data_IF_628904650438
#
_entry.id   IF_628904650438
#
_cell.length_a   1.000
_cell.length_b   1.000
_cell.length_c   1.000
_cell.angle_alpha   90.00
_cell.angle_beta   90.00
_cell.angle_gamma   90.00
#
_symmetry.space_group_name_H-M   'P 1'
#
loop_
_entity.id
_entity.type
_entity.pdbx_description
1 polymer ?
#
# COMPACT_ATOMS: atom_id res chain seq x y z
N UNK A 1 -55.87 -75.85 9.54
CA UNK A 1 -56.33 -74.14 9.97
C UNK A 1 -55.16 -73.69 10.22
N UNK A 2 -54.12 -73.27 9.04
CA UNK A 2 -52.92 -73.09 9.52
C UNK A 2 -51.96 -72.78 7.90
N UNK A 3 -52.44 -71.38 7.28
CA UNK A 3 -51.80 -71.09 6.07
C UNK A 3 -52.06 -69.74 5.67
N UNK A 4 -52.33 -68.81 6.60
CA UNK A 4 -52.49 -67.67 6.52
C UNK A 4 -51.73 -66.43 7.61
N UNK A 5 -50.08 -66.20 7.05
CA UNK A 5 -49.29 -65.33 8.18
C UNK A 5 -47.94 -65.39 7.21
N UNK A 6 -47.91 -65.42 6.04
CA UNK A 6 -46.92 -65.59 5.23
C UNK A 6 -46.47 -63.38 4.97
N UNK A 7 -45.38 -63.48 6.36
CA UNK A 7 -45.82 -61.71 5.93
C UNK A 7 -44.82 -61.02 4.88
N UNK A 8 -46.06 -60.55 4.05
CA UNK A 8 -45.64 -59.16 3.12
C UNK A 8 -45.10 -57.82 3.82
N UNK A 9 -44.56 -57.88 4.93
CA UNK A 9 -44.05 -56.93 5.65
C UNK A 9 -43.10 -56.20 5.23
N UNK A 10 -42.06 -57.41 4.93
CA UNK A 10 -40.83 -56.82 4.71
C UNK A 10 -40.54 -56.12 3.14
N UNK A 11 -40.80 -56.33 1.95
CA UNK A 11 -40.99 -55.37 1.22
C UNK A 11 -41.14 -53.91 1.13
N UNK A 12 -42.33 -53.52 1.83
CA UNK A 12 -42.82 -52.64 2.10
C UNK A 12 -41.94 -51.96 2.74
N UNK A 13 -40.94 -52.23 3.89
CA UNK A 13 -40.02 -51.94 4.93
C UNK A 13 -38.79 -51.55 3.75
N UNK A 14 -38.31 -52.46 2.97
CA UNK A 14 -37.04 -52.33 2.16
C UNK A 14 -36.98 -51.46 1.25
N UNK A 15 -38.56 -50.85 0.61
CA UNK A 15 -38.89 -49.76 -0.25
C UNK A 15 -38.78 -48.42 0.44
N UNK A 16 -39.59 -48.00 1.40
CA UNK A 16 -39.36 -47.27 2.72
C UNK A 16 -37.84 -46.94 3.42
N UNK A 17 -36.98 -47.65 3.48
CA UNK A 17 -35.54 -47.35 3.38
C UNK A 17 -34.58 -47.14 2.25
N UNK A 18 -34.96 -47.56 1.04
CA UNK A 18 -34.56 -47.28 -0.39
C UNK A 18 -34.73 -46.14 -0.66
N UNK A 19 -36.07 -45.17 -0.52
CA UNK A 19 -36.37 -44.41 -0.62
C UNK A 19 -35.69 -43.16 0.58
N UNK A 20 -35.99 -43.39 1.43
CA UNK A 20 -35.35 -42.85 2.95
C UNK A 20 -33.73 -42.89 2.74
N UNK A 21 -32.97 -43.38 1.80
CA UNK A 21 -31.80 -43.70 1.28
C UNK A 21 -31.02 -42.45 0.25
N UNK A 22 -32.48 -42.83 -0.67
CA UNK A 22 -32.42 -41.97 -2.06
C UNK A 22 -32.65 -40.52 -1.72
N UNK A 23 -33.67 -40.05 -0.86
CA UNK A 23 -33.80 -39.08 -0.35
C UNK A 23 -32.66 -38.27 0.77
N UNK A 24 -31.93 -39.03 1.35
CA UNK A 24 -30.58 -38.40 2.22
C UNK A 24 -29.00 -38.24 1.27
N UNK A 25 -29.37 -38.97 0.26
CA UNK A 25 -28.10 -38.74 -1.21
C UNK A 25 -28.35 -37.55 -1.64
N UNK A 26 -29.90 -37.16 -2.31
CA UNK A 26 -30.47 -36.23 -2.67
C UNK A 26 -29.78 -34.80 -1.90
N UNK A 27 -30.49 -35.23 -0.94
CA UNK A 27 -30.44 -33.77 0.63
C UNK A 27 -29.00 -33.06 0.52
N UNK A 28 -27.80 -34.59 0.86
CA UNK A 28 -26.03 -34.45 0.58
C UNK A 28 -25.80 -33.67 -0.75
N UNK A 29 -26.29 -34.05 -2.14
CA UNK A 29 -25.92 -33.25 -3.22
C UNK A 29 -26.88 -31.84 -3.32
N UNK A 30 -27.55 -31.78 -2.90
CA UNK A 30 -28.04 -30.45 -2.28
C UNK A 30 -27.67 -29.53 -1.45
N UNK A 31 -27.14 -30.01 -0.34
CA UNK A 31 -26.35 -29.36 0.09
C UNK A 31 -25.02 -28.70 -0.25
N UNK A 32 -24.30 -29.84 -0.53
CA UNK A 32 -23.01 -30.04 -1.38
C UNK A 32 -23.08 -28.57 -2.22
N UNK A 33 -24.08 -28.53 -3.27
CA UNK A 33 -23.95 -27.80 -4.21
C UNK A 33 -24.43 -25.96 -3.46
N UNK A 34 -25.67 -26.12 -2.63
CA UNK A 34 -25.72 -25.33 -1.99
C UNK A 34 -24.33 -24.57 -1.68
N UNK A 35 -23.50 -25.44 -0.51
CA UNK A 35 -22.07 -24.80 -0.18
C UNK A 35 -21.47 -24.03 -1.32
N UNK A 36 -21.29 -24.81 -2.45
CA UNK A 36 -20.83 -24.50 -3.64
C UNK A 36 -20.76 -23.54 -3.85
N UNK A 37 -22.29 -22.98 -4.28
CA UNK A 37 -22.88 -21.37 -4.43
C UNK A 37 -22.31 -20.49 -3.97
N UNK A 38 -22.52 -20.94 -2.33
CA UNK A 38 -21.82 -19.68 -1.31
C UNK A 38 -20.82 -19.40 -1.56
N UNK A 39 -19.78 -20.49 -1.88
CA UNK A 39 -18.09 -20.12 -1.91
C UNK A 39 -18.41 -19.29 -3.20
N UNK A 40 -18.33 -19.72 -4.34
CA UNK A 40 -18.59 -18.90 -5.38
C UNK A 40 -18.95 -17.51 -5.36
N UNK A 41 -20.30 -17.13 -4.67
CA UNK A 41 -20.71 -16.19 -4.43
C UNK A 41 -19.56 -15.13 -3.65
N UNK A 42 -19.25 -15.73 -2.85
CA UNK A 42 -18.56 -14.94 -1.23
C UNK A 42 -17.22 -14.77 -2.33
N UNK A 43 -16.13 -15.64 -3.18
CA UNK A 43 -15.55 -14.92 -3.28
C UNK A 43 -15.74 -14.34 -4.65
N UNK A 44 -16.58 -14.27 -5.47
CA UNK A 44 -16.69 -13.23 -6.13
C UNK A 44 -17.15 -11.65 -5.67
N UNK A 45 -18.09 -11.82 -4.87
CA UNK A 45 -17.99 -10.67 -3.60
C UNK A 45 -16.59 -9.86 -3.16
N UNK A 46 -16.11 -10.80 -3.12
CA UNK A 46 -14.27 -10.37 -2.51
C UNK A 46 -13.47 -10.01 -3.33
N UNK A 47 -13.62 -10.56 -4.87
CA UNK A 47 -13.07 -9.77 -5.78
C UNK A 47 -13.92 -8.85 -6.73
N UNK A 48 -14.64 -8.68 -6.29
CA UNK A 48 -15.56 -7.46 -7.25
C UNK A 48 -15.09 -6.24 -5.80
N UNK A 49 -14.48 -6.55 -4.56
CA UNK A 49 -14.83 -5.61 -3.91
C UNK A 49 -13.04 -5.46 -3.21
N UNK A 50 -12.15 -5.87 -4.53
CA UNK A 50 -10.46 -6.25 -4.20
C UNK A 50 -10.17 -6.74 -2.85
N UNK A 51 -10.61 -7.69 -2.48
CA UNK A 51 -10.45 -8.35 -0.84
C UNK A 51 -9.75 -9.34 -1.10
N UNK A 52 -10.19 -9.82 -2.73
CA UNK A 52 -9.04 -11.35 -2.74
C UNK A 52 -7.18 -10.73 -2.97
N UNK A 53 -7.56 -9.80 -3.01
CA UNK A 53 -6.25 -9.24 -3.92
C UNK A 53 -5.22 -8.58 -2.44
N UNK A 54 -6.20 -8.12 -1.45
CA UNK A 54 -5.66 -7.99 0.04
C UNK A 54 -5.42 -9.10 0.88
N UNK A 55 -5.59 -10.50 0.27
CA UNK A 55 -5.71 -11.91 1.28
C UNK A 55 -4.77 -12.70 -0.05
N UNK A 56 -4.36 -12.72 -1.15
CA UNK A 56 -3.64 -13.28 -1.80
C UNK A 56 -2.65 -12.70 -2.75
N UNK A 57 -2.56 -11.90 -3.14
CA UNK A 57 -1.67 -10.99 -3.38
C UNK A 57 -0.70 -10.27 -2.88
N UNK A 58 0.25 -10.88 -2.11
CA UNK A 58 1.50 -10.36 -1.64
C UNK A 58 2.73 -10.45 -2.41
N UNK A 59 2.91 -10.88 -3.65
CA UNK A 59 3.68 -10.45 -4.57
C UNK A 59 4.07 -8.91 -5.18
N UNK A 60 5.48 -8.56 -5.09
CA UNK A 60 5.87 -7.11 -5.16
C UNK A 60 5.82 -7.20 -6.77
N UNK A 61 4.82 -6.15 -7.49
CA UNK A 61 4.96 -5.79 -8.68
C UNK A 61 4.50 -4.50 -8.67
N UNK A 62 5.01 -4.05 -10.11
CA UNK A 62 4.68 -2.74 -10.67
C UNK A 62 4.73 -2.06 -12.01
N UNK A 63 3.81 -2.12 -11.73
CA UNK A 63 4.28 -1.88 -13.76
C UNK A 63 4.28 -0.26 -14.60
N UNK A 64 4.49 0.66 -13.79
CA UNK A 64 5.31 1.75 -13.97
C UNK A 64 6.91 1.41 -14.06
N UNK A 65 7.10 3.41 -14.33
CA UNK A 65 8.81 3.11 -14.92
C UNK A 65 9.57 3.17 -13.27
N UNK A 66 10.71 2.05 -13.74
CA UNK A 66 11.77 1.98 -12.32
C UNK A 66 13.28 2.36 -12.74
N UNK A 67 13.36 2.87 -13.80
CA UNK A 67 14.85 2.99 -14.51
C UNK A 67 15.04 4.49 -14.02
N UNK A 68 16.14 4.42 -13.53
CA UNK A 68 16.36 5.86 -13.09
C UNK A 68 17.18 5.97 -14.24
N UNK A 69 16.97 7.61 -13.98
CA UNK A 69 17.58 8.60 -15.19
C UNK A 69 18.13 9.92 -14.08
N UNK A 70 18.80 10.39 -14.55
CA UNK A 70 19.67 11.36 -13.52
C UNK A 70 18.67 12.39 -13.96
N UNK A 71 18.36 13.50 -13.13
CA UNK A 71 17.25 14.48 -13.24
C UNK A 71 18.01 15.69 -12.38
N UNK A 72 19.18 15.44 -11.99
CA UNK A 72 19.69 16.68 -11.42
C UNK A 72 20.01 17.68 -11.78
N UNK A 73 19.28 19.53 -12.02
CA UNK A 73 19.50 20.03 -12.80
C UNK A 73 20.66 20.88 -12.54
N UNK A 74 21.38 21.30 -13.45
CA UNK A 74 22.56 22.27 -13.38
C UNK A 74 22.65 23.59 -12.45
N UNK A 75 21.23 24.20 -12.55
CA UNK A 75 21.42 25.07 -11.64
C UNK A 75 20.82 25.04 -10.66
N UNK A 76 20.28 23.78 -10.33
CA UNK A 76 19.68 23.39 -8.58
C UNK A 76 18.26 23.50 -8.60
N UNK A 77 17.19 24.27 -9.61
CA UNK A 77 15.90 24.01 -9.96
C UNK A 77 15.61 22.85 -10.08
N UNK A 78 14.13 22.84 -9.69
CA UNK A 78 13.83 21.24 -9.52
C UNK A 78 11.85 21.71 -10.52
N UNK A 79 11.05 20.41 -11.16
CA UNK A 79 10.18 20.44 -11.41
C UNK A 79 9.26 19.60 -10.50
N UNK A 80 8.23 20.32 -10.40
CA UNK A 80 7.19 19.17 -9.37
C UNK A 80 6.79 17.49 -10.01
N UNK A 81 6.80 18.18 -11.90
CA UNK A 81 6.55 16.75 -12.72
C UNK A 81 7.63 16.26 -12.22
N UNK A 82 9.16 16.19 -12.57
CA UNK A 82 10.04 15.46 -12.30
C UNK A 82 10.31 14.82 -10.54
N UNK A 83 9.76 15.61 -9.86
CA UNK A 83 9.86 14.71 -8.03
C UNK A 83 8.90 13.97 -8.17
N UNK A 84 7.44 13.98 -9.15
CA UNK A 84 6.13 12.82 -8.81
C UNK A 84 6.86 11.91 -9.65
N UNK A 85 7.85 11.83 -10.65
CA UNK A 85 8.19 11.12 -11.90
C UNK A 85 9.61 9.96 -10.67
N UNK A 86 10.71 10.56 -10.74
CA UNK A 86 11.30 10.47 -9.46
C UNK A 86 11.45 9.66 -8.51
N UNK A 87 10.18 9.93 -7.50
CA UNK A 87 9.87 9.52 -6.88
C UNK A 87 8.83 8.16 -6.80
N UNK A 88 8.67 7.66 -7.75
CA UNK A 88 7.53 6.59 -7.84
C UNK A 88 8.87 5.65 -8.54
N UNK A 89 10.17 6.19 -9.11
CA UNK A 89 10.99 5.18 -9.58
C UNK A 89 11.04 4.39 -8.40
N UNK A 90 11.02 4.59 -6.74
CA UNK A 90 11.23 3.63 -6.35
C UNK A 90 10.04 2.96 -5.47
N UNK A 91 8.99 3.18 -6.16
CA UNK A 91 7.82 2.22 -5.93
C UNK A 91 8.28 0.58 -5.33
N UNK A 92 7.90 0.24 -4.48
CA UNK A 92 8.07 -0.92 -3.97
C UNK A 92 9.79 -1.53 -3.21
N UNK A 93 10.39 -0.42 -3.65
CA UNK A 93 12.09 -0.47 -2.95
C UNK A 93 11.80 -0.53 -1.22
N UNK A 94 13.01 -1.61 -1.12
CA UNK A 94 12.77 -2.08 0.18
C UNK A 94 12.63 -0.99 1.30
N UNK A 95 11.93 -0.85 2.76
CA UNK A 95 11.97 -0.04 3.73
C UNK A 95 12.94 -0.60 4.61
N UNK A 96 13.57 0.32 5.79
CA UNK A 96 14.92 -0.34 6.97
C UNK A 96 14.53 0.63 7.54
N UNK A 97 14.03 0.50 9.22
CA UNK A 97 14.54 1.60 9.67
C UNK A 97 16.02 2.54 10.51
N UNK A 98 15.88 3.63 10.25
CA UNK A 98 17.64 3.87 10.70
C UNK A 98 18.61 3.83 9.34
N UNK A 99 17.77 3.17 8.26
CA UNK A 99 18.26 3.37 6.79
C UNK A 99 18.32 4.88 6.36
N UNK A 100 19.60 6.06 6.39
CA UNK A 100 19.78 7.05 6.33
C UNK A 100 20.68 7.78 5.66
N UNK A 101 21.02 6.93 4.52
CA UNK A 101 22.50 6.85 3.84
C UNK A 101 21.97 7.90 2.50
N UNK A 102 22.37 8.80 2.08
CA UNK A 102 22.35 9.73 1.16
C UNK A 102 23.26 9.41 -0.04
N UNK A 103 22.45 8.74 -0.72
CA UNK A 103 22.98 7.83 -2.35
C UNK A 103 22.58 9.23 -3.65
N UNK A 104 23.82 9.28 -4.39
CA UNK A 104 23.05 9.32 -6.03
C UNK A 104 22.77 8.27 -6.91
N UNK A 105 22.15 8.44 -7.32
CA UNK A 105 20.97 7.27 -8.12
C UNK A 105 20.18 6.09 -7.61
N UNK A 106 19.77 5.16 -8.25
CA UNK A 106 19.07 4.36 -7.10
C UNK A 106 19.65 3.67 -5.94
N UNK A 107 19.16 3.63 -4.91
CA UNK A 107 19.78 2.71 -3.67
C UNK A 107 19.94 1.17 -4.10
N UNK A 108 20.98 0.85 -3.53
CA UNK A 108 21.08 -0.51 -3.56
C UNK A 108 20.30 -1.50 -2.39
N UNK A 109 20.58 -0.97 -1.30
CA UNK A 109 19.64 -1.47 -0.15
C UNK A 109 18.36 -0.45 0.03
N UNK A 110 18.29 -1.20 1.84
CA UNK A 110 17.08 -0.13 1.63
C UNK A 110 17.28 0.64 2.15
N UNK A 111 15.49 1.65 2.16
CA UNK A 111 15.84 2.97 2.64
C UNK A 111 14.73 3.70 3.82
N UNK A 112 15.21 4.61 4.65
CA UNK A 112 14.33 5.05 5.84
C UNK A 112 13.49 5.79 5.13
N UNK A 113 12.42 6.23 5.74
CA UNK A 113 11.41 7.67 5.63
C UNK A 113 11.84 8.76 5.18
N UNK A 114 12.46 9.35 6.12
CA UNK A 114 13.62 10.83 6.36
C UNK A 114 14.18 10.82 4.95
N UNK A 115 15.34 9.33 5.09
CA UNK A 115 16.43 8.86 3.99
C UNK A 115 15.53 9.04 2.27
N UNK A 116 14.45 8.33 2.14
CA UNK A 116 13.45 8.79 1.03
C UNK A 116 13.32 10.07 0.93
N UNK A 117 12.65 10.75 1.61
CA UNK A 117 12.37 12.18 1.15
C UNK A 117 13.54 13.04 0.37
N UNK A 118 14.91 13.20 1.50
CA UNK A 118 16.16 13.42 1.13
C UNK A 118 16.76 12.98 -0.28
N UNK A 119 16.65 11.77 -0.66
CA UNK A 119 17.09 10.83 -1.57
C UNK A 119 16.29 11.69 -2.68
N UNK A 120 14.84 11.99 -2.78
CA UNK A 120 13.91 12.38 -4.08
C UNK A 120 14.74 13.75 -4.33
N UNK A 121 14.44 14.73 -2.89
CA UNK A 121 15.69 16.12 -3.19
C UNK A 121 16.69 16.29 -3.85
N UNK A 122 17.81 15.55 -3.20
CA UNK A 122 19.12 15.26 -3.56
C UNK A 122 19.11 15.07 -4.92
N UNK A 123 18.69 13.99 -5.31
CA UNK A 123 18.32 13.33 -6.85
C UNK A 123 17.66 14.26 -8.23
N UNK A 124 17.21 15.61 -7.37
CA UNK A 124 16.44 16.41 -8.31
C UNK A 124 17.94 18.25 -8.59
N UNK A 125 18.24 18.47 -7.33
CA UNK A 125 18.54 19.57 -6.79
C UNK A 125 20.37 19.53 -6.78
N UNK A 126 20.77 18.17 -6.51
CA UNK A 126 21.74 17.70 -6.06
C UNK A 126 22.29 18.42 -4.81
N UNK A 127 21.26 18.58 -3.50
CA UNK A 127 21.15 18.99 -2.36
C UNK A 127 20.10 18.64 -1.43
N UNK A 128 20.47 17.57 -0.52
CA UNK A 128 20.01 16.86 0.32
C UNK A 128 18.68 18.17 1.52
N UNK A 129 17.95 17.98 1.62
CA UNK A 129 16.97 18.92 2.80
C UNK A 129 17.29 18.63 3.60
N UNK A 130 18.20 17.92 4.47
CA UNK A 130 18.34 17.86 6.04
C UNK A 130 19.75 18.26 6.40
N UNK A 131 20.29 18.72 4.89
CA UNK A 131 22.04 18.76 4.86
C UNK A 131 22.06 20.77 6.01
N UNK A 132 20.90 21.50 5.66
CA UNK A 132 20.94 22.63 5.93
C UNK A 132 20.52 23.27 7.50
N UNK A 133 20.10 21.88 7.60
CA UNK A 133 19.37 22.05 9.11
C UNK A 133 20.32 21.94 10.31
N UNK A 134 19.76 23.12 11.21
CA UNK A 134 21.00 23.17 12.58
C UNK A 134 20.57 22.23 13.47
N UNK A 135 19.90 21.60 13.55
CA UNK A 135 19.20 20.01 14.35
C UNK A 135 19.87 19.04 14.15
N UNK A 136 20.30 18.48 15.42
CA UNK A 136 21.13 16.92 15.14
C UNK A 136 20.35 15.75 15.55
N UNK A 137 19.20 16.04 15.33
CA UNK A 137 18.15 14.93 15.54
C UNK A 137 18.04 14.11 14.24
N UNK A 138 17.42 13.06 14.23
CA UNK A 138 16.78 11.82 13.14
C UNK A 138 16.57 12.69 11.74
N UNK A 139 16.73 12.01 10.79
CA UNK A 139 16.36 13.24 9.58
C UNK A 139 15.31 13.58 9.57
N UNK A 140 14.08 13.10 10.25
CA UNK A 140 12.65 13.65 9.83
C UNK A 140 12.83 14.99 11.27
N UNK A 141 13.33 14.93 11.90
CA UNK A 141 13.27 16.27 12.56
C UNK A 141 14.25 17.22 12.03
N UNK A 142 15.54 17.18 10.85
CA UNK A 142 16.02 17.72 10.18
C UNK A 142 15.09 18.50 9.34
N UNK A 143 14.33 17.78 8.61
CA UNK A 143 13.29 17.86 7.44
C UNK A 143 12.69 18.80 8.09
N UNK A 144 11.89 18.95 9.12
CA UNK A 144 10.99 19.63 9.60
C UNK A 144 11.61 21.27 9.92
N UNK A 145 12.75 21.19 10.29
CA UNK A 145 13.57 22.25 10.79
C UNK A 145 13.61 23.48 9.41
N UNK A 146 14.19 22.59 8.46
CA UNK A 146 14.18 22.96 7.02
C UNK A 146 12.76 23.18 5.94
N UNK A 147 11.76 23.13 7.17
CA UNK A 147 10.38 23.56 5.79
C UNK A 147 9.45 24.50 7.06
N UNK A 148 8.38 25.38 6.15
CA UNK A 148 7.41 25.75 7.11
C UNK A 148 6.21 25.63 6.92
N UNK A 149 5.29 25.35 8.28
CA UNK A 149 3.82 24.81 7.92
C UNK A 149 3.09 25.45 7.31
N UNK A 150 2.23 24.62 6.42
CA UNK A 150 1.33 24.91 5.48
C UNK A 150 -0.10 23.77 6.15
N UNK A 151 -1.69 24.52 5.72
CA UNK A 151 -2.42 24.17 5.89
C UNK A 151 -2.83 23.06 4.73
N UNK A 152 -3.63 22.05 4.95
CA UNK A 152 -3.70 20.74 4.12
C UNK A 152 -4.80 21.15 3.00
N UNK A 153 -5.36 22.17 3.38
CA UNK A 153 -6.16 22.96 2.11
C UNK A 153 -5.04 23.89 1.20
N UNK A 154 -3.64 23.62 1.04
CA UNK A 154 -2.93 24.58 0.54
C UNK A 154 -2.06 23.75 0.27
N UNK A 155 -2.20 22.54 0.30
CA UNK A 155 -0.85 21.62 0.10
C UNK A 155 -0.70 21.72 -1.66
N UNK A 156 0.68 21.31 -1.68
CA UNK A 156 1.06 21.70 -3.53
C UNK A 156 1.73 20.27 -3.26
N UNK A 157 2.20 19.86 -4.64
CA UNK A 157 2.69 18.59 -4.89
C UNK A 157 4.13 18.69 -4.04
N UNK A 158 5.26 17.99 -3.74
CA UNK A 158 6.45 18.26 -3.07
C UNK A 158 6.23 18.70 -1.41
N UNK A 159 5.38 19.16 -1.27
CA UNK A 159 4.79 19.52 0.50
C UNK A 159 5.29 18.07 0.88
N UNK A 160 5.69 18.10 2.43
CA UNK A 160 6.07 17.11 3.13
C UNK A 160 4.67 16.98 4.10
N UNK A 161 4.31 15.90 4.20
CA UNK A 161 3.59 15.31 4.89
C UNK A 161 4.14 14.49 6.42
N UNK A 162 3.71 14.65 7.85
CA UNK A 162 4.34 13.75 9.13
C UNK A 162 3.73 13.53 10.04
N UNK A 163 3.49 12.51 10.58
CA UNK A 163 3.15 11.70 11.65
C UNK A 163 2.61 12.25 12.52
N UNK A 164 3.76 12.63 13.39
CA UNK A 164 3.77 13.98 14.56
C UNK A 164 4.22 14.95 14.21
N UNK A 165 4.54 15.77 15.20
CA UNK A 165 5.34 17.08 15.66
C UNK A 165 6.66 16.56 16.27
N UNK A 166 7.76 16.99 15.68
CA UNK A 166 9.36 16.24 16.47
C UNK A 166 9.57 17.46 17.67
N UNK A 167 9.13 16.12 18.33
CA UNK A 167 9.76 16.18 20.00
C UNK A 167 10.52 15.46 20.59
N UNK A 168 12.00 16.12 20.48
CA UNK A 168 12.99 14.91 20.73
C UNK A 168 13.66 14.20 19.68
N UNK A 169 14.59 13.21 19.91
CA UNK A 169 15.01 11.99 19.56
C UNK A 169 13.96 11.14 18.87
N UNK A 170 12.76 11.18 18.99
CA UNK A 170 11.57 10.22 18.15
C UNK A 170 12.01 10.37 16.72
N UNK A 171 12.30 9.06 15.88
CA UNK A 171 12.03 8.95 14.54
C UNK A 171 10.32 9.19 14.15
N UNK A 172 10.29 10.02 12.98
CA UNK A 172 8.73 10.26 12.81
C UNK A 172 8.61 9.87 11.55
N UNK A 173 7.48 9.29 10.85
CA UNK A 173 7.19 9.08 9.86
C UNK A 173 7.15 9.82 8.80
N UNK A 174 7.53 10.29 7.95
CA UNK A 174 7.58 11.38 6.70
C UNK A 174 7.27 11.06 5.41
N UNK A 175 6.26 11.66 4.89
CA UNK A 175 6.27 11.15 3.54
C UNK A 175 6.05 12.17 2.60
N UNK A 176 6.47 12.46 0.95
CA UNK A 176 6.18 13.78 0.15
C UNK A 176 4.55 13.37 -0.60
N UNK A 177 3.96 14.45 -0.20
CA UNK A 177 2.82 15.02 -1.21
C UNK A 177 2.54 15.15 -2.76
N UNK A 178 2.12 14.11 -3.81
CA UNK A 178 2.02 13.79 -4.75
C UNK A 178 0.97 14.70 -5.40
N UNK A 179 -0.44 14.78 -4.75
CA UNK A 179 -1.88 14.99 -5.74
C UNK A 179 -2.53 14.66 -5.08
N UNK A 180 -3.80 14.47 -6.00
CA UNK A 180 -5.06 13.09 -5.49
C UNK A 180 -4.81 12.43 -6.33
N UNK A 181 -5.52 11.45 -6.15
CA UNK A 181 -5.65 10.34 -6.49
C UNK A 181 -7.41 10.02 -6.41
N UNK A 182 -8.30 9.95 -7.36
CA UNK A 182 -9.48 10.18 -7.27
C UNK A 182 -10.25 11.16 -6.03
N UNK A 183 -9.69 11.73 -6.21
CA UNK A 183 -10.10 13.28 -5.16
C UNK A 183 -9.75 12.92 -3.51
N UNK A 184 -8.62 12.30 -3.73
CA UNK A 184 -7.98 11.84 -2.09
C UNK A 184 -6.71 12.11 -2.20
N UNK A 185 -6.13 12.59 -1.20
CA UNK A 185 -4.78 13.46 -1.27
C UNK A 185 -4.00 11.81 -1.05
N UNK A 186 -3.01 12.22 -1.58
CA UNK A 186 -2.24 10.99 -2.38
C UNK A 186 -0.60 11.48 -1.73
N UNK A 187 0.18 10.49 -0.71
CA UNK A 187 1.75 10.75 -0.35
C UNK A 187 2.20 9.59 -1.11
N UNK A 188 3.30 9.44 -1.55
CA UNK A 188 4.78 9.00 -1.64
C UNK A 188 5.53 8.67 -0.11
N UNK A 189 6.02 7.40 -0.03
CA UNK A 189 6.82 7.66 1.10
C UNK A 189 7.05 5.92 1.20
N UNK A 190 8.34 5.75 2.28
CA UNK A 190 9.26 4.76 2.33
C UNK A 190 8.57 4.28 3.82
N UNK A 191 7.40 2.98 3.66
CA UNK A 191 6.35 2.63 4.78
C UNK A 191 6.92 1.28 5.57
N UNK A 192 6.87 1.20 6.75
CA UNK A 192 7.23 -0.03 7.44
C UNK A 192 6.57 -0.98 7.50
N UNK A 193 6.75 -1.59 8.83
CA UNK A 193 6.01 -3.07 8.84
C UNK A 193 4.51 -2.80 8.28
N UNK A 194 3.41 -1.96 8.42
CA UNK A 194 2.10 -2.05 7.72
C UNK A 194 1.88 -2.07 6.22
N UNK A 195 3.21 -2.02 5.66
CA UNK A 195 3.67 -1.81 4.19
C UNK A 195 4.32 -2.89 3.57
N UNK A 196 5.08 -3.70 4.16
CA UNK A 196 5.44 -5.33 4.01
C UNK A 196 4.81 -5.91 3.00
N UNK A 197 5.86 -6.79 2.49
CA UNK A 197 5.11 -7.59 0.73
C UNK A 197 6.22 -8.77 0.99
N UNK A 198 5.66 -9.88 0.12
CA UNK A 198 6.58 -11.21 -0.17
C UNK A 198 8.03 -10.24 -0.16
N UNK A 199 9.15 -11.04 0.60
CA UNK A 199 10.80 -10.66 0.07
C UNK A 199 11.18 -9.08 0.95
N UNK A 200 10.09 -8.52 1.18
CA UNK A 200 10.12 -6.69 1.71
C UNK A 200 9.43 -6.75 3.40
N UNK A 201 9.90 -7.74 4.07
CA UNK A 201 9.36 -7.93 5.28
C UNK A 201 9.21 -6.44 6.29
N UNK A 202 10.44 -5.56 6.33
CA UNK A 202 10.48 -4.08 7.02
C UNK A 202 9.23 -3.14 6.30
N UNK A 203 8.87 -3.26 5.05
CA UNK A 203 8.14 -2.21 4.61
C UNK A 203 8.58 -2.55 3.20
N UNK A 204 8.04 -1.06 2.45
CA UNK A 204 8.85 -0.63 1.29
C UNK A 204 7.98 1.00 1.06
N UNK A 205 8.85 1.42 -0.08
CA UNK A 205 8.04 2.74 -0.52
C UNK A 205 6.94 2.31 -1.86
N UNK A 206 5.37 3.14 -1.33
CA UNK A 206 4.13 3.06 -1.59
C UNK A 206 4.58 4.39 -1.37
N UNK A 207 2.78 4.56 -2.35
CA UNK A 207 1.89 5.54 -2.52
C UNK A 207 0.67 5.32 -1.47
N UNK A 208 0.36 5.89 -0.73
CA UNK A 208 -0.96 5.77 0.23
C UNK A 208 -1.40 7.03 0.00
N UNK A 209 -3.21 6.99 0.10
CA UNK A 209 -3.89 8.05 0.33
C UNK A 209 -3.58 7.97 1.98
N UNK A 210 -4.15 9.41 1.88
CA UNK A 210 -4.22 10.01 3.49
C UNK A 210 -5.86 10.42 3.47
N UNK A 211 -5.47 10.03 5.62
CA UNK A 211 -6.80 9.60 6.25
C UNK A 211 -8.12 9.01 5.75
N UNK A 212 -8.04 7.96 5.21
CA UNK A 212 -9.13 7.50 4.14
C UNK A 212 -9.21 5.87 4.70
N UNK A 213 -10.51 5.37 4.26
CA UNK A 213 -10.46 3.65 5.09
C UNK A 213 -10.02 3.00 3.58
N UNK A 214 -9.77 3.70 2.50
CA UNK A 214 -9.26 3.31 0.61
C UNK A 214 -7.88 2.91 0.90
N UNK A 215 -7.64 1.94 0.08
CA UNK A 215 -6.41 1.33 -0.14
C UNK A 215 -5.96 1.76 -1.60
N UNK A 216 -4.66 1.50 -2.16
CA UNK A 216 -3.79 2.27 -3.23
C UNK A 216 -3.24 1.62 -3.86
N UNK A 217 -3.46 0.87 -5.09
CA UNK A 217 -2.49 0.41 -5.93
C UNK A 217 -2.31 0.98 -7.45
N UNK A 218 -2.81 2.06 -7.23
CA UNK A 218 -2.15 2.83 -8.61
C UNK A 218 -1.34 4.12 -8.77
N UNK A 219 0.03 4.53 -9.57
CA UNK A 219 0.21 5.71 -9.48
C UNK A 219 -0.17 6.98 -9.73
N UNK A 220 0.76 7.90 -10.07
CA UNK A 220 0.10 9.02 -10.60
C UNK A 220 -0.58 9.33 -12.05
N UNK A 221 -0.47 7.97 -12.50
CA UNK A 221 -0.17 8.07 -14.45
C UNK A 221 -1.21 6.62 -14.30
N UNK A 222 -1.73 6.12 -13.26
CA UNK A 222 -2.72 5.18 -13.44
C UNK A 222 -1.56 3.54 -13.50
N UNK A 223 -0.39 3.74 -13.64
CA UNK A 223 0.12 2.30 -13.63
C UNK A 223 -0.07 1.49 -12.22
N UNK A 224 -0.27 0.65 -12.38
CA UNK A 224 -0.45 -0.80 -11.11
C UNK A 224 0.78 -0.93 -10.26
N UNK A 225 0.88 -0.59 -9.39
CA UNK A 225 1.56 -1.76 -7.98
C UNK A 225 0.38 -2.95 -7.15
N UNK A 226 1.49 -3.95 -6.56
CA UNK A 226 1.16 -5.01 -5.85
C UNK A 226 2.07 -4.93 -4.84
N UNK A 227 1.84 -5.53 -3.30
CA UNK A 227 0.34 -5.34 -3.11
C UNK A 227 -0.24 -4.22 -3.18
N UNK A 228 -1.64 -4.05 -2.76
CA UNK A 228 -2.56 -2.62 -2.24
C UNK A 228 -1.76 -2.21 -0.93
N UNK A 229 -1.33 -0.81 -1.24
CA UNK A 229 -1.18 0.25 0.22
C UNK A 229 -1.93 0.54 1.07
N UNK A 230 -1.99 0.30 2.49
CA UNK A 230 -3.07 0.76 3.30
C UNK A 230 -3.20 2.47 2.95
N UNK A 231 -4.20 3.20 3.74
CA UNK A 231 -3.88 4.44 4.10
C UNK A 231 -3.07 4.73 4.80
N UNK A 232 -2.49 6.34 4.84
CA UNK A 232 -1.69 6.59 5.78
C UNK A 232 -2.22 8.21 6.56
N UNK A 233 -1.87 8.59 7.74
CA UNK A 233 -2.17 9.03 8.68
C UNK A 233 -1.40 10.43 8.62
N UNK A 234 -0.92 11.35 7.56
CA UNK A 234 -0.32 12.76 7.86
C UNK A 234 -1.41 13.47 8.47
N UNK A 235 -0.84 14.34 9.33
CA UNK A 235 -1.87 14.78 9.69
C UNK A 235 -0.62 16.45 10.01
N UNK A 236 0.50 16.39 9.88
CA UNK A 236 1.18 18.01 10.10
C UNK A 236 1.53 17.72 8.68
N UNK A 237 1.41 19.32 8.22
CA UNK A 237 2.08 19.15 6.89
C UNK A 237 3.00 20.62 6.66
N UNK A 238 4.41 20.53 5.87
CA UNK A 238 5.44 21.29 5.63
C UNK A 238 5.71 21.54 4.40
N UNK A 239 5.97 22.49 3.60
CA UNK A 239 6.58 22.99 2.65
C UNK A 239 8.13 23.23 2.60
N UNK A 240 8.81 22.30 2.38
CA UNK A 240 10.13 22.65 1.96
C UNK A 240 10.65 23.95 1.67
N UNK A 241 11.94 24.41 2.36
CA UNK A 241 12.49 25.78 1.49
C UNK A 241 13.66 25.59 0.17
N UNK A 242 12.91 25.16 -0.75
CA UNK A 242 13.12 25.04 -2.12
C UNK A 242 12.14 25.79 -3.24
N UNK A 243 12.91 26.00 -4.04
CA UNK A 243 12.12 26.80 -5.36
C UNK A 243 11.81 25.73 -6.36
N UNK A 244 10.43 25.72 -6.70
CA UNK A 244 10.26 24.94 -7.98
C UNK A 244 10.06 25.73 -9.64
N UNK A 245 10.05 25.21 -10.20
CA UNK A 245 10.06 25.74 -11.68
C UNK A 245 8.22 25.98 -11.66
N UNK A 246 7.84 26.93 -12.50
CA UNK A 246 6.82 26.73 -12.64
C UNK A 246 6.09 26.13 -13.79
#
# INVERSE_FOLDING_TARGET
MEDRLRFHGNERVKRIQEIRRRNRRRRRIWLGLLLTVLIVVTVTLLDRNGLFEMFFNNRVSYAGNTEYTEMVSEDGTASREDLVSLSQILINHPFALGQEELILGKPAGPIGSGAFVDWVFYNLTGEALSEKSSETGPLSTRLWDQSTAVMESDLEVGDLGFSMVPEGSKVNHVGIYIGEINGEKAFIHAGGVQYKAEGLEEGRVVISLNNTLKRNNVDMHGSKFSPSAPSTQFVYYRRPNIEFVK
#
